data_IF_540285353742
#
_entry.id   IF_540285353742
#
_cell.length_a   1.000
_cell.length_b   1.000
_cell.length_c   1.000
_cell.angle_alpha   90.00
_cell.angle_beta   90.00
_cell.angle_gamma   90.00
#
_symmetry.space_group_name_H-M   'P 1'
#
loop_
_entity.id
_entity.type
_entity.pdbx_description
1 polymer ?
#
# COMPACT_ATOMS: atom_id res chain seq x y z
N UNK A 1 -12.84 -31.85 -38.05
CA UNK A 1 -13.06 -31.08 -39.14
C UNK A 1 -13.16 -29.44 -38.68
N UNK A 2 -12.44 -28.70 -39.83
CA UNK A 2 -12.38 -27.22 -39.26
C UNK A 2 -13.77 -26.56 -39.34
N UNK A 3 -13.73 -25.67 -38.32
CA UNK A 3 -14.85 -25.12 -37.94
C UNK A 3 -15.22 -23.74 -38.55
N UNK A 4 -16.30 -23.65 -39.13
CA UNK A 4 -16.76 -22.38 -39.76
C UNK A 4 -16.18 -21.09 -38.80
N UNK A 5 -15.78 -19.78 -40.02
CA UNK A 5 -15.76 -18.48 -39.34
C UNK A 5 -16.78 -18.13 -39.77
N UNK A 6 -17.37 -17.56 -38.66
CA UNK A 6 -18.68 -16.99 -38.40
C UNK A 6 -18.82 -15.80 -37.68
N UNK A 7 -19.21 -14.47 -38.43
CA UNK A 7 -19.59 -13.38 -37.84
C UNK A 7 -20.59 -13.47 -36.64
N UNK A 8 -20.88 -12.84 -35.50
CA UNK A 8 -21.94 -12.97 -34.97
C UNK A 8 -22.81 -11.35 -35.29
N UNK A 9 -24.02 -11.36 -35.98
CA UNK A 9 -24.56 -10.10 -36.24
C UNK A 9 -25.68 -10.15 -35.28
N UNK A 10 -26.05 -11.08 -34.30
CA UNK A 10 -27.29 -11.20 -33.57
C UNK A 10 -27.25 -9.82 -32.65
N UNK A 11 -28.51 -9.00 -32.96
CA UNK A 11 -28.46 -7.62 -31.81
C UNK A 11 -29.30 -7.88 -30.14
N UNK A 12 -29.67 -9.07 -30.28
CA UNK A 12 -30.04 -9.89 -28.55
C UNK A 12 -29.21 -10.61 -28.75
N UNK A 13 -28.51 -10.74 -26.93
CA UNK A 13 -28.49 -11.52 -26.84
C UNK A 13 -29.01 -11.45 -24.82
N UNK A 14 -28.87 -12.82 -24.35
CA UNK A 14 -29.39 -13.30 -23.03
C UNK A 14 -28.48 -13.46 -22.29
N UNK A 15 -27.46 -12.90 -21.80
CA UNK A 15 -26.78 -13.39 -21.33
C UNK A 15 -26.23 -11.85 -19.82
N UNK A 16 -26.48 -12.70 -18.39
CA UNK A 16 -25.95 -12.13 -18.13
C UNK A 16 -24.24 -12.14 -17.75
N UNK A 17 -23.87 -11.18 -16.60
CA UNK A 17 -22.55 -11.47 -16.70
C UNK A 17 -22.17 -12.20 -15.28
N UNK A 18 -23.33 -12.34 -14.76
CA UNK A 18 -23.38 -13.64 -13.30
C UNK A 18 -23.04 -14.53 -13.70
N UNK A 19 -24.01 -15.01 -14.91
CA UNK A 19 -24.06 -16.72 -15.18
C UNK A 19 -22.68 -16.75 -16.20
N UNK A 20 -21.83 -15.28 -17.05
CA UNK A 20 -20.66 -15.59 -17.94
C UNK A 20 -19.85 -15.68 -16.95
N UNK A 21 -19.65 -15.15 -15.59
CA UNK A 21 -18.34 -15.47 -14.99
C UNK A 21 -18.44 -17.07 -14.35
N UNK A 22 -16.91 -18.07 -14.35
CA UNK A 22 -17.11 -19.26 -13.76
C UNK A 22 -17.11 -19.75 -12.31
N UNK A 23 -18.18 -20.39 -12.05
CA UNK A 23 -18.34 -20.48 -10.66
C UNK A 23 -16.52 -20.55 -9.49
N UNK A 24 -15.79 -20.95 -10.15
CA UNK A 24 -14.65 -21.07 -9.47
C UNK A 24 -13.69 -20.41 -9.52
N UNK A 25 -14.26 -19.13 -10.41
CA UNK A 25 -13.29 -17.84 -10.56
C UNK A 25 -12.81 -17.37 -9.19
N UNK A 26 -11.33 -16.75 -9.51
CA UNK A 26 -10.53 -16.28 -8.39
C UNK A 26 -11.29 -14.81 -7.47
N UNK A 27 -12.37 -13.90 -8.71
CA UNK A 27 -13.14 -12.82 -8.28
C UNK A 27 -14.09 -13.34 -7.23
N UNK A 28 -14.87 -14.79 -7.53
CA UNK A 28 -15.75 -14.98 -7.00
C UNK A 28 -15.80 -15.00 -5.21
N UNK A 29 -14.82 -15.37 -4.67
CA UNK A 29 -14.49 -15.79 -3.30
C UNK A 29 -13.81 -14.01 -2.89
N UNK A 30 -13.30 -13.13 -3.77
CA UNK A 30 -13.10 -12.18 -3.14
C UNK A 30 -14.05 -10.80 -3.21
N UNK A 31 -15.00 -10.62 -3.76
CA UNK A 31 -15.99 -9.98 -4.22
C UNK A 31 -16.98 -9.94 -2.67
N UNK A 32 -17.58 -11.07 -2.25
CA UNK A 32 -18.43 -11.20 -1.00
C UNK A 32 -16.84 -10.44 0.54
N UNK A 33 -15.79 -10.70 0.25
CA UNK A 33 -15.01 -10.07 1.26
C UNK A 33 -14.72 -8.41 1.08
N UNK A 34 -14.99 -8.20 -0.33
CA UNK A 34 -14.74 -6.44 -0.69
C UNK A 34 -15.80 -5.82 -0.23
N UNK A 35 -17.16 -6.47 -0.47
CA UNK A 35 -18.42 -6.19 -0.50
C UNK A 35 -19.00 -5.92 1.15
N UNK A 36 -18.05 -7.05 1.83
CA UNK A 36 -18.81 -6.54 3.53
C UNK A 36 -16.96 -5.66 3.81
N UNK A 37 -16.32 -4.94 3.63
CA UNK A 37 -15.27 -3.92 3.89
C UNK A 37 -15.93 -2.76 3.54
N UNK A 38 -16.52 -2.68 2.10
CA UNK A 38 -17.54 -1.83 1.65
C UNK A 38 -19.04 -1.28 2.93
N UNK A 39 -19.76 -2.37 2.94
CA UNK A 39 -20.45 -2.13 3.61
C UNK A 39 -19.93 -1.42 5.00
N UNK A 40 -18.99 -1.79 5.65
CA UNK A 40 -18.71 -1.10 6.74
C UNK A 40 -18.50 0.80 6.61
N UNK A 41 -18.48 1.06 5.28
CA UNK A 41 -18.51 2.38 5.24
C UNK A 41 -19.50 2.99 4.47
N UNK A 42 -20.28 2.26 4.82
CA UNK A 42 -21.97 2.95 4.27
C UNK A 42 -22.77 4.09 4.82
N UNK A 43 -22.36 4.40 6.10
CA UNK A 43 -22.59 5.56 7.10
C UNK A 43 -21.59 6.65 6.57
N UNK A 44 -19.96 6.46 5.96
CA UNK A 44 -19.28 7.64 6.13
C UNK A 44 -19.98 8.06 4.07
N UNK A 45 -20.24 6.98 3.62
CA UNK A 45 -20.48 7.02 2.33
C UNK A 45 -22.04 8.34 1.88
N UNK A 46 -22.78 7.80 3.06
CA UNK A 46 -24.01 8.71 3.09
C UNK A 46 -23.91 10.18 3.75
N UNK A 47 -23.09 10.53 4.27
CA UNK A 47 -22.44 11.91 4.68
C UNK A 47 -21.79 12.50 3.64
N UNK A 48 -21.07 11.75 2.53
CA UNK A 48 -20.09 12.12 1.59
C UNK A 48 -21.20 12.78 0.19
N UNK A 49 -22.53 12.10 0.20
CA UNK A 49 -23.59 12.80 -0.83
C UNK A 49 -24.44 13.36 -0.25
N UNK A 50 -25.11 14.61 -0.92
CA UNK A 50 -26.24 15.25 -1.33
C UNK A 50 -27.27 14.19 -1.12
N UNK A 51 -28.33 14.74 -0.33
CA UNK A 51 -29.55 14.33 -0.20
C UNK A 51 -30.74 14.27 -1.36
N UNK A 52 -30.23 15.28 -1.84
CA UNK A 52 -31.42 15.65 -3.44
C UNK A 52 -29.76 16.16 -4.46
N UNK A 53 -30.48 15.48 -5.44
CA UNK A 53 -29.78 16.13 -7.03
C UNK A 53 -30.01 14.78 -8.02
N UNK A 54 -28.80 15.24 -8.80
CA UNK A 54 -28.77 14.03 -9.88
C UNK A 54 -27.92 13.04 -9.22
N UNK A 55 -28.35 11.64 -9.24
CA UNK A 55 -27.70 10.32 -8.55
C UNK A 55 -26.22 10.31 -9.12
N UNK A 56 -25.69 10.38 -8.14
CA UNK A 56 -24.08 10.03 -9.04
C UNK A 56 -23.29 8.59 -8.79
N UNK A 57 -22.26 8.36 -9.22
CA UNK A 57 -21.94 6.69 -9.63
C UNK A 57 -21.40 6.42 -8.20
N UNK A 58 -22.14 5.43 -7.56
CA UNK A 58 -22.33 4.55 -6.01
C UNK A 58 -20.66 4.54 -5.95
N UNK A 59 -20.24 5.01 -4.34
CA UNK A 59 -18.52 5.03 -3.94
C UNK A 59 -18.46 3.02 -4.32
N UNK A 60 -19.19 2.39 -3.83
CA UNK A 60 -18.87 0.95 -3.28
C UNK A 60 -17.99 0.59 -5.17
N UNK A 61 -19.12 0.74 -6.05
CA UNK A 61 -18.56 0.28 -8.04
C UNK A 61 -17.38 1.07 -8.16
N UNK A 62 -16.85 2.51 -7.71
CA UNK A 62 -15.39 3.14 -7.99
C UNK A 62 -14.39 2.46 -7.27
N UNK A 63 -14.74 2.24 -5.94
CA UNK A 63 -13.88 1.47 -4.97
C UNK A 63 -13.55 0.21 -5.22
N UNK A 64 -14.94 -0.84 -5.94
CA UNK A 64 -14.43 -1.84 -6.86
C UNK A 64 -13.49 -1.73 -8.12
N UNK A 65 -13.89 -0.85 -9.13
CA UNK A 65 -12.90 -0.73 -10.16
C UNK A 65 -11.85 -0.24 -9.64
N UNK A 66 -11.23 0.46 -8.92
CA UNK A 66 -10.01 0.83 -8.71
C UNK A 66 -9.25 -0.80 -7.83
N UNK A 67 -9.89 -1.75 -7.04
CA UNK A 67 -9.15 -2.96 -7.02
C UNK A 67 -9.19 -3.96 -8.04
N UNK A 68 -9.83 -3.35 -9.33
CA UNK A 68 -9.33 -4.32 -10.62
C UNK A 68 -8.65 -3.83 -11.45
N UNK A 69 -8.41 -2.65 -11.03
CA UNK A 69 -7.10 -1.22 -11.50
C UNK A 69 -6.28 -1.98 -11.05
N UNK A 70 -5.49 -2.31 -9.64
CA UNK A 70 -4.63 -2.88 -8.96
C UNK A 70 -4.11 -4.16 -9.41
N UNK A 71 -5.04 -5.39 -9.23
CA UNK A 71 -5.39 -6.31 -9.28
C UNK A 71 -4.66 -6.92 -11.19
N UNK A 72 -5.46 -6.20 -12.00
CA UNK A 72 -5.11 -6.19 -13.21
C UNK A 72 -3.60 -5.76 -13.62
N UNK A 73 -2.75 -4.82 -12.81
CA UNK A 73 -2.48 -3.95 -13.36
C UNK A 73 -2.39 -2.54 -14.61
N UNK A 74 -3.69 -2.58 -14.72
CA UNK A 74 -4.47 -1.48 -15.50
C UNK A 74 -3.58 -0.03 -15.60
N UNK A 75 -3.01 0.44 -16.42
CA UNK A 75 -1.90 1.31 -16.44
C UNK A 75 -2.71 2.84 -16.17
N UNK A 76 -3.76 3.02 -16.44
CA UNK A 76 -4.95 4.54 -16.97
C UNK A 76 -6.18 3.98 -16.82
N UNK A 77 -7.00 5.11 -16.58
CA UNK A 77 -8.51 5.20 -16.17
C UNK A 77 -8.78 5.31 -17.33
N UNK A 78 -8.65 5.63 -19.01
CA UNK A 78 -9.06 5.04 -20.37
C UNK A 78 -9.19 3.94 -20.27
N UNK A 79 -8.02 3.45 -19.89
CA UNK A 79 -7.82 1.84 -20.41
C UNK A 79 -9.12 1.19 -19.30
N UNK A 80 -8.79 1.39 -18.00
CA UNK A 80 -10.06 1.29 -16.93
C UNK A 80 -11.43 1.24 -17.55
N UNK A 81 -11.81 2.41 -18.39
CA UNK A 81 -13.10 2.11 -18.59
C UNK A 81 -13.24 1.66 -19.72
N UNK A 82 -12.57 1.82 -20.91
CA UNK A 82 -12.10 0.68 -21.95
C UNK A 82 -12.60 -1.02 -21.40
N UNK A 83 -11.75 -1.44 -20.53
CA UNK A 83 -12.20 -2.71 -20.20
C UNK A 83 -13.40 -2.58 -19.41
N UNK A 84 -14.23 -1.84 -18.65
CA UNK A 84 -15.09 -2.14 -17.60
C UNK A 84 -16.57 -1.79 -18.94
N UNK A 85 -16.16 -1.36 -20.49
CA UNK A 85 -16.84 -1.05 -21.17
C UNK A 85 -17.16 -2.48 -21.93
N UNK A 86 -16.64 -3.48 -22.45
CA UNK A 86 -16.12 -5.08 -22.95
C UNK A 86 -16.33 -5.89 -22.13
N UNK A 87 -15.72 -5.88 -21.08
CA UNK A 87 -15.44 -6.93 -20.10
C UNK A 87 -16.11 -7.14 -19.22
N UNK A 88 -17.05 -8.22 -19.57
CA UNK A 88 -18.24 -9.03 -18.47
C UNK A 88 -17.93 -9.31 -17.07
N UNK A 89 -16.41 -10.17 -16.99
CA UNK A 89 -16.02 -10.43 -15.77
C UNK A 89 -15.70 -8.66 -14.78
N UNK A 90 -15.15 -7.89 -15.43
CA UNK A 90 -15.13 -6.64 -14.84
C UNK A 90 -16.60 -5.48 -14.31
N UNK A 91 -17.22 -6.15 -15.16
CA UNK A 91 -18.50 -5.40 -15.33
C UNK A 91 -18.78 -6.02 -14.17
N UNK A 92 -19.20 -7.48 -14.41
CA UNK A 92 -19.74 -7.95 -12.87
C UNK A 92 -19.35 -7.80 -11.88
N UNK A 93 -17.92 -7.65 -11.65
CA UNK A 93 -17.23 -7.13 -10.03
C UNK A 93 -17.56 -6.08 -9.91
N UNK A 94 -17.43 -5.17 -11.00
CA UNK A 94 -18.05 -3.93 -10.63
C UNK A 94 -19.20 -3.43 -9.68
N UNK A 95 -20.23 -4.44 -10.58
CA UNK A 95 -21.87 -4.77 -10.17
C UNK A 95 -22.68 -3.99 -11.17
N UNK A 96 -22.17 -3.69 -13.29
CA UNK A 96 -22.42 -3.16 -13.93
C UNK A 96 -23.77 -4.27 -14.77
N UNK A 97 -24.31 -3.19 -15.02
CA UNK A 97 -25.36 -4.94 -16.35
C UNK A 97 -24.03 -4.47 -17.78
N UNK A 98 -24.56 -6.04 -18.13
CA UNK A 98 -24.06 -5.94 -19.55
C UNK A 98 -24.46 -4.92 -20.65
N UNK A 99 -25.66 -4.11 -20.21
CA UNK A 99 -25.93 -2.96 -21.54
C UNK A 99 -25.82 -1.54 -20.57
N UNK A 100 -25.49 -1.33 -19.32
CA UNK A 100 -25.38 -0.14 -19.37
C UNK A 100 -24.12 0.74 -19.05
N UNK A 101 -24.51 1.85 -19.59
CA UNK A 101 -23.11 2.57 -20.06
C UNK A 101 -22.05 2.65 -19.01
N UNK A 102 -20.59 2.74 -19.42
CA UNK A 102 -20.05 2.90 -18.16
C UNK A 102 -19.29 4.36 -18.48
N UNK A 103 -18.95 5.21 -16.90
CA UNK A 103 -18.34 6.29 -16.81
C UNK A 103 -17.30 7.11 -17.68
N UNK A 104 -17.09 8.09 -18.06
CA UNK A 104 -16.10 8.72 -18.77
C UNK A 104 -14.68 8.40 -17.74
N UNK A 105 -13.69 8.48 -18.33
CA UNK A 105 -12.29 8.56 -17.61
C UNK A 105 -12.24 10.10 -16.50
N UNK A 106 -12.98 11.42 -16.98
CA UNK A 106 -12.71 12.42 -16.16
C UNK A 106 -13.46 12.32 -14.89
N UNK A 107 -14.70 11.86 -15.22
CA UNK A 107 -15.74 11.64 -14.09
C UNK A 107 -14.49 10.77 -12.99
N UNK A 108 -14.85 9.32 -13.64
CA UNK A 108 -14.34 8.35 -12.73
C UNK A 108 -12.96 9.23 -11.82
N UNK A 109 -11.98 9.66 -12.34
CA UNK A 109 -10.73 10.76 -12.07
C UNK A 109 -11.30 11.37 -10.74
N UNK A 110 -12.37 12.43 -11.38
CA UNK A 110 -12.76 13.40 -10.09
C UNK A 110 -13.65 12.80 -9.19
N UNK A 111 -13.96 11.68 -9.03
CA UNK A 111 -14.75 10.91 -7.99
C UNK A 111 -14.10 10.43 -7.48
N UNK A 112 -12.50 9.45 -7.88
CA UNK A 112 -11.81 8.64 -7.30
C UNK A 112 -10.83 9.61 -6.16
N UNK A 113 -10.94 11.02 -6.54
CA UNK A 113 -10.03 12.35 -6.06
C UNK A 113 -10.44 12.42 -4.43
N UNK A 114 -11.68 12.22 -4.49
CA UNK A 114 -12.96 12.40 -3.30
C UNK A 114 -12.85 11.15 -2.61
N UNK A 115 -13.09 9.83 -3.32
CA UNK A 115 -13.18 8.65 -2.33
C UNK A 115 -11.43 8.16 -2.13
N UNK A 116 -10.08 8.65 -2.67
CA UNK A 116 -9.06 8.62 -2.32
C UNK A 116 -8.66 9.78 -0.76
N UNK A 117 -9.84 9.90 -0.42
CA UNK A 117 -9.48 10.32 1.18
C UNK A 117 -8.59 9.49 1.96
N UNK A 118 -7.75 10.50 2.50
CA UNK A 118 -7.07 9.74 3.31
C UNK A 118 -7.77 8.56 4.39
N UNK A 119 -8.96 9.01 4.79
CA UNK A 119 -10.01 8.68 5.94
C UNK A 119 -10.71 7.32 5.12
N UNK A 120 -10.77 6.98 4.20
CA UNK A 120 -11.71 5.98 3.31
C UNK A 120 -10.52 5.01 3.33
N UNK A 121 -9.28 5.32 3.03
CA UNK A 121 -8.39 4.24 2.54
C UNK A 121 -8.08 3.88 3.81
N UNK A 122 -8.30 4.27 4.85
CA UNK A 122 -7.60 3.82 6.53
C UNK A 122 -8.72 2.97 6.64
N UNK A 123 -10.07 3.62 7.08
CA UNK A 123 -11.24 2.32 7.26
C UNK A 123 -11.24 1.41 6.76
N UNK A 124 -11.25 1.35 5.11
CA UNK A 124 -11.47 0.27 4.10
C UNK A 124 -10.18 -0.44 4.78
N UNK A 125 -9.17 -0.32 4.98
CA UNK A 125 -7.77 -1.14 5.55
C UNK A 125 -7.98 -1.59 6.91
N UNK A 126 -8.71 -0.49 7.84
CA UNK A 126 -9.27 -1.34 8.87
C UNK A 126 -10.39 -2.73 9.05
N UNK A 127 -11.46 -2.17 8.33
CA UNK A 127 -12.72 -3.19 7.93
C UNK A 127 -11.32 -4.68 7.07
N UNK A 128 -10.56 -4.43 6.74
CA UNK A 128 -9.94 -5.80 5.98
C UNK A 128 -9.40 -6.67 6.96
N UNK A 129 -8.69 -5.75 7.99
CA UNK A 129 -7.84 -6.28 8.94
C UNK A 129 -8.43 -6.49 9.92
N UNK A 130 -9.83 -6.04 9.87
CA UNK A 130 -10.99 -6.89 11.05
C UNK A 130 -11.62 -8.16 10.53
N UNK A 131 -11.93 -8.35 9.33
CA UNK A 131 -12.41 -9.18 8.68
C UNK A 131 -10.95 -10.44 8.86
N UNK A 132 -9.69 -10.28 8.60
CA UNK A 132 -8.60 -11.13 9.32
C UNK A 132 -8.39 -11.50 10.24
N UNK A 133 -9.05 -10.58 11.39
CA UNK A 133 -9.19 -11.00 12.68
C UNK A 133 -9.78 -11.43 12.89
N UNK A 134 -11.40 -11.42 12.75
CA UNK A 134 -12.57 -12.41 12.96
C UNK A 134 -12.49 -13.53 12.14
N UNK A 135 -12.03 -14.33 11.26
CA UNK A 135 -11.70 -15.31 10.58
C UNK A 135 -10.43 -16.22 11.18
N UNK A 136 -9.44 -15.23 12.54
CA UNK A 136 -8.67 -16.42 13.04
C UNK A 136 -7.07 -16.08 12.50
N UNK A 137 -7.44 -15.19 11.07
CA UNK A 137 -5.92 -15.54 10.47
C UNK A 137 -4.98 -14.38 10.73
N UNK A 138 -5.21 -13.55 11.76
CA UNK A 138 -3.88 -12.80 12.64
C UNK A 138 -3.89 -13.69 13.45
N UNK A 139 -2.35 -13.64 13.50
CA UNK A 139 -1.48 -13.85 15.06
C UNK A 139 -1.06 -12.91 15.65
N UNK A 140 -1.29 -13.30 16.94
CA UNK A 140 -0.62 -11.46 17.93
C UNK A 140 0.87 -11.87 18.63
N UNK A 141 1.58 -12.62 17.98
CA UNK A 141 2.99 -12.88 18.38
C UNK A 141 4.06 -13.00 17.94
N UNK A 142 4.09 -12.62 16.40
CA UNK A 142 5.01 -12.72 15.63
C UNK A 142 4.52 -11.52 14.80
N UNK A 143 5.51 -9.95 14.11
CA UNK A 143 5.59 -9.72 13.22
C UNK A 143 6.76 -9.04 12.70
N UNK A 144 6.94 -8.84 11.73
CA UNK A 144 8.10 -8.25 10.96
C UNK A 144 7.72 -6.11 10.86
N UNK A 145 8.55 -5.16 10.64
CA UNK A 145 8.45 -4.02 10.29
C UNK A 145 9.46 -4.10 9.27
N UNK A 146 8.83 -3.15 8.11
CA UNK A 146 9.92 -2.66 7.03
C UNK A 146 9.16 -1.79 6.01
N UNK A 147 10.22 -1.02 5.26
CA UNK A 147 10.16 0.14 4.84
C UNK A 147 10.55 -0.08 2.94
N UNK A 148 10.02 0.59 2.52
CA UNK A 148 10.27 0.70 1.02
C UNK A 148 10.08 2.11 0.18
N UNK A 149 10.59 2.32 -0.80
CA UNK A 149 10.88 3.74 -1.19
C UNK A 149 10.01 3.58 -2.14
N UNK A 150 8.88 4.84 -2.50
CA UNK A 150 7.85 5.27 -3.46
C UNK A 150 8.25 6.23 -4.09
N UNK A 151 8.70 5.90 -5.36
CA UNK A 151 9.23 6.89 -6.95
C UNK A 151 8.05 8.61 -6.45
N UNK A 152 8.23 9.49 -6.50
CA UNK A 152 7.22 10.34 -6.47
C UNK A 152 7.11 10.78 -7.80
N UNK A 153 5.86 11.82 -8.17
CA UNK A 153 5.63 12.32 -9.70
C UNK A 153 6.03 12.97 -9.92
N UNK A 154 7.36 13.54 -9.34
CA UNK A 154 8.23 14.51 -9.68
C UNK A 154 9.50 14.20 -10.67
N UNK A 155 10.87 15.31 -10.63
CA UNK A 155 12.05 15.36 -11.00
C UNK A 155 12.84 16.11 -10.88
N UNK A 156 14.05 15.52 -11.02
CA UNK A 156 15.21 16.85 -10.18
C UNK A 156 15.09 17.92 -10.71
N UNK A 157 14.66 18.37 -11.88
CA UNK A 157 14.33 19.18 -12.55
C UNK A 157 13.19 20.30 -11.88
N UNK A 158 12.30 19.75 -11.14
CA UNK A 158 11.39 20.37 -10.45
C UNK A 158 11.64 20.98 -8.81
N UNK A 159 12.58 20.27 -8.64
CA UNK A 159 13.52 20.15 -7.27
C UNK A 159 14.35 21.54 -7.36
N UNK A 160 14.12 22.82 -6.73
CA UNK A 160 14.38 24.10 -6.72
C UNK A 160 14.68 24.77 -5.57
N UNK A 161 15.37 25.89 -5.42
CA UNK A 161 15.83 26.46 -4.21
C UNK A 161 14.39 26.80 -3.65
N UNK A 162 14.56 27.12 -2.60
CA UNK A 162 13.18 27.55 -1.18
C UNK A 162 13.96 28.45 -0.51
N UNK A 163 13.26 29.94 -0.24
CA UNK A 163 13.90 31.09 0.33
C UNK A 163 12.97 30.79 1.84
N UNK A 164 11.85 29.83 1.87
CA UNK A 164 11.30 29.22 3.31
C UNK A 164 12.51 28.50 4.28
N UNK A 165 12.21 29.22 5.48
CA UNK A 165 12.70 29.07 6.67
C UNK A 165 12.44 27.11 6.72
N UNK A 166 13.54 26.51 7.04
CA UNK A 166 13.20 25.15 7.49
C UNK A 166 12.76 24.76 8.56
N UNK A 167 11.22 24.64 8.43
CA UNK A 167 10.27 24.24 9.39
C UNK A 167 10.22 22.66 9.24
N UNK A 168 9.46 21.65 8.83
CA UNK A 168 9.16 20.36 8.83
C UNK A 168 10.74 19.84 7.71
N UNK A 169 12.14 20.23 7.61
CA UNK A 169 12.71 19.66 6.94
C UNK A 169 13.77 19.25 7.63
N UNK A 170 14.20 17.55 7.03
CA UNK A 170 15.51 16.75 7.48
C UNK A 170 16.57 17.59 8.31
N UNK A 171 17.24 17.37 9.02
CA UNK A 171 18.43 17.62 9.60
C UNK A 171 19.21 17.49 8.74
N UNK A 172 20.09 18.64 8.19
CA UNK A 172 21.54 18.68 7.73
C UNK A 172 22.11 17.64 7.10
N UNK A 173 22.70 16.90 8.56
CA UNK A 173 23.32 15.70 8.54
C UNK A 173 22.59 13.98 8.74
N UNK A 174 21.20 14.79 7.89
CA UNK A 174 20.89 13.29 7.34
C UNK A 174 21.21 12.38 6.88
N UNK A 175 21.38 11.17 7.05
CA UNK A 175 22.63 10.11 6.18
C UNK A 175 21.97 9.77 4.99
N UNK A 176 20.67 9.61 4.94
CA UNK A 176 19.99 9.02 3.70
C UNK A 176 19.59 10.62 2.85
N UNK A 177 20.22 11.76 3.02
CA UNK A 177 19.89 12.91 2.35
C UNK A 177 21.14 13.25 1.68
N UNK A 178 21.43 12.80 0.41
CA UNK A 178 22.77 13.25 0.38
C UNK A 178 22.51 14.52 -0.67
N UNK A 179 23.27 15.54 -0.40
CA UNK A 179 23.63 16.83 -1.68
C UNK A 179 23.71 15.78 -2.63
N UNK A 180 22.89 16.05 -4.15
CA UNK A 180 23.43 15.74 -5.32
C UNK A 180 24.05 17.06 -6.05
N UNK A 181 24.59 16.98 -6.92
CA UNK A 181 25.18 17.54 -8.08
C UNK A 181 24.02 17.35 -9.33
N UNK A 182 23.68 18.22 -9.65
CA UNK A 182 22.42 18.52 -10.57
C UNK A 182 23.02 19.65 -11.87
N UNK A 183 23.70 19.49 -12.77
CA UNK A 183 24.23 20.10 -13.62
C UNK A 183 25.33 21.74 -13.11
N UNK A 184 26.02 21.35 -11.97
CA UNK A 184 26.97 21.79 -11.76
C UNK A 184 26.40 22.60 -10.16
N UNK A 185 25.18 22.74 -9.96
CA UNK A 185 24.30 22.71 -8.87
C UNK A 185 24.00 21.77 -7.24
N UNK A 186 24.89 22.23 -6.37
CA UNK A 186 24.85 21.17 -5.18
C UNK A 186 22.95 21.53 -4.27
N UNK A 187 22.40 20.19 -4.17
CA UNK A 187 20.75 20.34 -4.02
C UNK A 187 20.84 19.66 -2.75
N UNK A 188 20.32 19.80 -2.14
CA UNK A 188 19.94 19.21 -0.80
C UNK A 188 18.25 19.78 -0.29
N UNK A 189 17.84 18.56 0.62
CA UNK A 189 16.22 18.89 0.88
C UNK A 189 16.62 19.96 1.81
N UNK A 190 17.91 20.50 2.47
CA UNK A 190 17.66 21.50 3.21
C UNK A 190 17.66 22.84 2.57
N UNK A 191 17.98 22.92 1.46
CA UNK A 191 18.20 24.05 0.88
C UNK A 191 17.28 24.09 -0.65
N UNK A 192 16.41 22.78 -0.94
CA UNK A 192 15.49 22.89 -2.28
C UNK A 192 14.09 22.18 -1.99
N UNK A 193 13.46 22.36 -2.84
CA UNK A 193 11.68 21.49 -2.89
C UNK A 193 11.71 21.76 -4.14
N UNK A 194 10.81 20.42 -4.18
CA UNK A 194 10.21 20.43 -5.15
C UNK A 194 8.75 21.07 -5.61
N UNK A 195 8.63 21.52 -6.43
CA UNK A 195 8.20 22.99 -7.27
C UNK A 195 6.67 21.85 -7.68
N UNK A 196 7.15 20.22 -7.93
CA UNK A 196 5.48 19.77 -8.47
C UNK A 196 5.16 18.65 -7.09
N UNK A 197 5.71 18.51 -6.68
CA UNK A 197 5.08 17.42 -5.28
C UNK A 197 6.04 17.88 -3.92
N UNK A 198 5.75 18.94 -3.34
CA UNK A 198 6.62 19.75 -2.15
C UNK A 198 6.61 18.93 -1.25
N UNK A 199 5.80 17.64 -1.21
CA UNK A 199 5.81 16.60 0.08
C UNK A 199 7.21 15.66 0.06
N UNK A 200 7.62 15.45 -1.56
CA UNK A 200 8.27 14.55 -1.97
C UNK A 200 9.77 14.94 -1.12
N UNK A 201 11.06 13.96 -0.66
CA UNK A 201 11.84 14.18 -0.34
C UNK A 201 13.38 13.43 -1.44
N UNK A 202 14.09 13.98 -1.43
CA UNK A 202 15.31 13.70 -2.34
C UNK A 202 15.54 12.54 -1.21
N UNK A 203 16.07 11.65 -1.96
CA UNK A 203 16.99 10.19 -1.05
C UNK A 203 17.43 8.85 -1.64
N UNK A 204 18.16 8.44 -1.51
CA UNK A 204 19.28 7.36 -1.54
C UNK A 204 18.85 6.23 -0.80
N UNK A 205 18.16 4.97 -1.42
CA UNK A 205 18.49 4.02 -0.98
C UNK A 205 19.68 2.73 -0.11
N UNK A 206 20.54 3.58 -0.95
CA UNK A 206 22.78 2.74 -0.93
C UNK A 206 22.83 3.30 -1.65
N UNK A 207 24.58 3.39 -1.26
CA UNK A 207 25.62 4.00 -1.82
C UNK A 207 25.58 3.26 -3.24
N UNK A 208 26.49 3.91 -4.51
CA UNK A 208 25.95 4.29 -5.74
C UNK A 208 25.05 4.11 -6.34
N UNK A 209 23.81 4.45 -6.04
CA UNK A 209 22.17 4.85 -6.55
C UNK A 209 22.02 6.09 -6.45
N UNK A 210 21.52 6.10 -7.58
CA UNK A 210 20.93 7.95 -7.88
C UNK A 210 19.90 7.96 -7.09
N UNK A 211 20.05 9.41 -6.28
CA UNK A 211 19.00 9.91 -5.52
C UNK A 211 17.80 10.49 -6.28
N UNK A 212 16.68 9.88 -5.77
CA UNK A 212 15.67 10.30 -6.46
C UNK A 212 14.32 10.85 -5.26
N UNK A 213 13.31 12.02 -5.76
CA UNK A 213 12.33 12.32 -4.92
C UNK A 213 11.21 10.98 -4.71
N UNK A 214 10.96 10.50 -3.71
CA UNK A 214 10.67 9.65 -3.23
C UNK A 214 9.36 10.00 -1.49
N UNK A 215 8.61 9.38 -1.76
CA UNK A 215 8.42 8.41 -0.30
C UNK A 215 8.50 7.23 0.53
N UNK A 216 8.35 7.35 1.36
CA UNK A 216 8.88 6.09 2.45
C UNK A 216 7.21 5.10 2.60
N UNK A 217 7.10 4.29 2.23
CA UNK A 217 5.79 3.30 2.99
C UNK A 217 6.58 2.58 3.77
N UNK A 218 5.72 2.23 5.22
CA UNK A 218 6.23 1.33 5.79
C UNK A 218 5.19 0.30 5.96
N UNK A 219 5.14 -1.05 6.32
CA UNK A 219 4.59 -2.12 6.87
C UNK A 219 4.92 -2.44 8.47
N UNK A 220 3.43 -2.86 8.79
CA UNK A 220 3.40 -4.39 9.85
C UNK A 220 2.88 -5.41 9.83
N UNK A 221 3.37 -6.33 9.36
CA UNK A 221 2.89 -7.31 8.75
C UNK A 221 2.96 -8.49 10.33
N UNK A 222 1.79 -9.56 10.47
CA UNK A 222 2.03 -10.36 10.93
C UNK A 222 2.73 -11.83 10.40
N UNK A 223 3.44 -12.45 10.93
CA UNK A 223 4.59 -13.65 10.38
C UNK A 223 3.74 -14.95 10.00
N UNK A 224 2.78 -15.00 10.84
CA UNK A 224 2.06 -16.54 10.34
C UNK A 224 1.30 -16.23 9.22
N UNK A 225 0.63 -15.95 8.53
CA UNK A 225 -0.02 -15.68 7.01
C UNK A 225 0.42 -14.65 6.50
N UNK A 226 1.81 -13.69 6.48
CA UNK A 226 2.03 -12.55 5.78
C UNK A 226 1.00 -11.78 5.52
N UNK A 227 0.53 -11.18 6.59
CA UNK A 227 -0.81 -10.11 6.45
C UNK A 227 -0.15 -8.75 7.18
N UNK A 228 -0.61 -7.77 6.09
CA UNK A 228 -0.37 -6.49 7.19
C UNK A 228 -1.33 -6.20 8.26
N UNK A 229 -0.78 -5.54 9.40
CA UNK A 229 -2.04 -5.32 10.73
C UNK A 229 -1.70 -3.78 10.37
N UNK A 230 -0.78 -2.85 10.40
CA UNK A 230 -0.95 -1.50 10.23
C UNK A 230 0.41 -0.90 8.61
N UNK A 231 -0.08 0.04 8.32
CA UNK A 231 0.58 0.80 7.47
C UNK A 231 0.57 2.30 7.14
N UNK A 232 1.67 2.87 6.92
CA UNK A 232 2.24 4.35 7.15
C UNK A 232 2.77 4.96 5.48
N UNK A 233 2.37 6.19 5.40
CA UNK A 233 3.54 6.59 4.45
C UNK A 233 3.82 7.55 4.94
N UNK A 234 5.12 8.12 5.02
CA UNK A 234 6.48 9.28 5.52
C UNK A 234 6.65 9.86 4.71
N UNK A 235 7.05 11.23 4.83
CA UNK A 235 8.12 11.84 4.25
C UNK A 235 9.53 10.69 4.02
N UNK A 236 10.39 10.77 3.19
CA UNK A 236 11.75 9.82 2.82
C UNK A 236 12.63 10.33 3.52
N UNK A 237 13.21 10.39 5.21
CA UNK A 237 13.92 10.57 5.35
C UNK A 237 14.78 9.39 6.17
N UNK A 238 16.42 9.53 6.85
CA UNK A 238 16.96 8.77 7.28
C UNK A 238 16.62 7.75 8.60
N UNK A 239 15.91 8.45 9.54
CA UNK A 239 14.77 8.14 10.39
C UNK A 239 13.55 7.62 10.32
N UNK A 240 12.80 7.91 9.31
CA UNK A 240 11.69 7.90 9.00
C UNK A 240 11.27 5.87 9.36
N UNK A 241 12.24 5.29 8.92
CA UNK A 241 11.67 3.61 9.14
C UNK A 241 11.88 3.47 10.53
N UNK A 242 12.54 3.98 11.48
CA UNK A 242 12.86 3.46 12.96
C UNK A 242 11.53 4.44 13.72
N UNK A 243 11.07 5.61 13.18
CA UNK A 243 10.11 6.55 13.94
C UNK A 243 8.84 6.06 13.65
N UNK A 244 8.63 5.07 12.30
CA UNK A 244 7.42 5.25 12.22
C UNK A 244 7.09 3.73 12.55
N UNK A 245 7.96 2.72 12.56
CA UNK A 245 7.78 1.60 13.12
C UNK A 245 7.74 1.34 14.69
N UNK A 246 8.46 2.38 15.40
CA UNK A 246 7.77 2.62 16.68
C UNK A 246 6.24 2.83 17.01
N UNK A 247 5.92 4.18 16.13
CA UNK A 247 4.30 4.80 16.01
C UNK A 247 3.63 2.92 15.42
N UNK A 248 3.98 2.23 14.61
CA UNK A 248 2.98 1.27 14.08
C UNK A 248 2.84 -0.04 15.14
N UNK A 249 3.86 -0.15 16.30
CA UNK A 249 3.74 -0.80 17.29
C UNK A 249 2.91 -0.96 18.14
N UNK A 250 2.64 0.97 18.29
CA UNK A 250 1.94 1.10 19.81
C UNK A 250 0.08 1.03 19.06
N UNK A 251 -0.28 0.24 17.48
CA UNK A 251 -1.34 0.35 17.09
C UNK A 251 -1.66 -1.12 17.80
N UNK A 252 -0.74 -1.89 17.75
CA UNK A 252 -0.90 -3.68 18.20
C UNK A 252 -2.00 -3.56 19.55
N UNK A 253 -3.20 -4.33 19.01
CA UNK A 253 -4.12 -4.69 20.36
C UNK A 253 -3.26 -5.56 21.13
N UNK A 254 -2.91 -5.28 22.51
CA UNK A 254 -2.94 -6.76 23.53
C UNK A 254 -1.97 -6.21 24.61
N UNK A 255 -2.04 -6.74 25.72
CA UNK A 255 -0.61 -6.50 26.47
C UNK A 255 0.22 -7.94 26.38
N UNK A 256 0.06 -8.85 25.70
CA UNK A 256 1.20 -10.02 25.28
C UNK A 256 2.58 -9.74 25.06
N UNK A 257 2.97 -10.27 25.26
CA UNK A 257 4.93 -10.07 24.89
C UNK A 257 4.58 -10.17 23.39
N UNK A 258 4.65 -9.56 22.16
CA UNK A 258 5.20 -9.95 21.52
C UNK A 258 6.63 -9.59 20.43
N UNK A 259 7.03 -10.67 19.53
CA UNK A 259 8.29 -10.42 18.58
C UNK A 259 8.50 -9.95 17.41
N UNK A 260 9.03 -8.87 17.39
CA UNK A 260 9.28 -8.23 16.13
C UNK A 260 10.69 -8.27 15.35
N UNK A 261 10.40 -8.52 14.26
CA UNK A 261 11.78 -9.02 13.32
C UNK A 261 11.68 -7.92 12.24
N UNK A 262 13.00 -7.46 12.50
CA UNK A 262 13.88 -6.39 11.58
C UNK A 262 14.66 -6.01 11.10
N UNK A 263 15.35 -5.55 9.58
CA UNK A 263 16.26 -5.28 9.40
C UNK A 263 17.62 -4.66 10.03
N UNK A 264 19.27 -5.13 10.00
CA UNK A 264 20.01 -4.34 10.39
C UNK A 264 20.03 -2.91 10.36
N UNK A 265 18.84 -1.61 9.69
CA UNK A 265 18.42 -0.62 9.30
C UNK A 265 17.85 -0.16 10.92
N UNK A 266 17.56 -0.88 11.72
CA UNK A 266 16.85 -0.82 12.77
C UNK A 266 17.79 -1.39 14.45
N UNK A 267 18.70 -1.61 13.91
CA UNK A 267 19.44 -2.24 15.01
C UNK A 267 20.36 -0.69 15.45
N UNK A 268 19.54 -0.25 15.91
CA UNK A 268 19.98 1.62 16.73
C UNK A 268 19.57 0.66 18.50
N UNK A 269 20.31 1.49 19.66
CA UNK A 269 20.28 1.68 20.86
C UNK A 269 18.51 1.88 20.91
N UNK A 270 18.28 2.91 20.67
CA UNK A 270 17.06 4.21 20.47
C UNK A 270 15.84 3.12 20.39
N UNK A 271 16.15 2.49 19.37
CA UNK A 271 15.08 1.70 18.46
C UNK A 271 14.81 0.28 19.56
N UNK A 272 15.74 -0.42 19.81
CA UNK A 272 15.73 -1.35 20.68
C UNK A 272 15.04 -1.29 22.05
N UNK A 273 15.37 -0.26 22.72
CA UNK A 273 15.32 0.38 24.06
C UNK A 273 13.25 1.08 23.88
N UNK A 274 13.06 1.45 22.56
CA UNK A 274 11.55 1.17 22.41
C UNK A 274 10.73 0.48 22.34
N UNK A 275 11.27 -0.84 21.99
CA UNK A 275 10.67 -2.15 21.57
C UNK A 275 10.41 -2.51 22.93
N UNK A 276 11.33 -2.26 23.76
CA UNK A 276 11.51 -3.05 25.16
C UNK A 276 10.38 -2.12 26.29
N UNK A 277 10.29 -1.13 26.01
CA UNK A 277 9.39 -0.37 26.76
C UNK A 277 7.88 -0.47 26.55
N UNK A 278 7.92 -0.90 24.92
CA UNK A 278 5.86 -1.38 23.97
C UNK A 278 6.20 -2.79 24.33
N UNK A 279 6.74 -3.65 25.38
CA UNK A 279 6.67 -4.65 25.69
C UNK A 279 7.16 -5.87 24.23
N UNK A 280 7.68 -5.42 23.34
CA UNK A 280 8.07 -5.94 22.39
C UNK A 280 9.78 -6.49 22.29
N UNK A 281 9.43 -7.77 22.13
CA UNK A 281 11.15 -8.55 22.00
C UNK A 281 11.50 -8.19 21.00
N UNK A 282 12.60 -7.65 20.74
CA UNK A 282 13.43 -7.13 19.19
C UNK A 282 14.06 -7.92 18.49
N UNK A 283 13.62 -8.75 17.53
CA UNK A 283 14.39 -9.82 17.09
C UNK A 283 15.17 -9.08 15.72
N UNK A 284 16.02 -8.05 15.84
CA UNK A 284 16.45 -6.84 14.26
C UNK A 284 17.68 -7.84 13.96
N UNK A 285 17.96 -7.91 13.22
CA UNK A 285 19.02 -8.14 12.82
C UNK A 285 20.22 -7.84 12.56
N UNK A 286 21.90 -7.98 13.40
CA UNK A 286 22.37 -7.30 14.11
C UNK A 286 23.69 -6.58 12.70
N UNK A 287 23.57 -5.15 13.35
CA UNK A 287 24.62 -4.51 12.46
C UNK A 287 25.81 -4.64 12.80
N UNK A 288 26.80 -5.79 12.52
CA UNK A 288 28.41 -5.36 13.15
C UNK A 288 29.49 -4.40 12.32
N UNK A 289 28.99 -4.00 11.42
CA UNK A 289 29.40 -3.18 10.43
C UNK A 289 30.47 -1.84 11.39
N UNK A 290 31.43 -1.83 11.61
CA UNK A 290 32.00 -0.91 11.70
C UNK A 290 31.48 -0.36 13.43
N UNK A 291 30.43 -1.13 13.99
CA UNK A 291 30.16 -0.88 15.62
C UNK A 291 29.37 -1.84 16.20
N UNK A 292 29.48 -1.58 17.91
CA UNK A 292 28.74 -3.14 18.30
C UNK A 292 27.48 -2.82 18.16
N UNK A 293 26.73 -3.76 17.90
CA UNK A 293 25.08 -4.09 17.82
C UNK A 293 24.32 -4.10 19.29
N UNK A 294 23.41 -3.11 19.28
CA UNK A 294 22.85 -3.42 19.84
C UNK A 294 21.57 -4.74 20.47
N UNK A 295 21.66 -5.54 19.58
CA UNK A 295 21.29 -6.89 19.73
C UNK A 295 22.15 -7.71 20.43
N UNK A 296 21.76 -8.43 21.39
CA UNK A 296 23.18 -9.38 22.20
C UNK A 296 22.44 -10.65 22.55
N UNK A 297 23.61 -11.48 22.91
CA UNK A 297 23.75 -12.90 22.83
C UNK A 297 22.06 -13.60 23.17
N UNK A 298 21.66 -12.81 24.29
CA UNK A 298 20.74 -12.96 25.20
C UNK A 298 19.42 -13.07 24.26
N UNK A 299 19.31 -11.73 23.24
CA UNK A 299 18.13 -12.11 22.21
C UNK A 299 18.69 -13.35 20.92
N UNK A 300 19.82 -13.37 20.18
CA UNK A 300 20.13 -14.25 19.69
C UNK A 300 20.37 -15.70 19.46
N UNK A 301 20.13 -16.34 20.98
CA UNK A 301 20.61 -17.48 21.09
C UNK A 301 19.55 -17.98 21.04
N UNK A 302 17.97 -17.46 21.14
CA UNK A 302 17.07 -18.02 20.99
C UNK A 302 16.61 -18.85 19.55
N UNK A 303 16.22 -19.77 19.40
CA UNK A 303 15.15 -20.16 18.59
C UNK A 303 14.41 -19.64 17.37
N UNK A 304 13.60 -18.77 18.28
CA UNK A 304 12.74 -17.74 17.74
C UNK A 304 13.61 -16.62 17.26
N UNK A 305 14.54 -16.23 17.68
CA UNK A 305 15.39 -15.48 17.01
C UNK A 305 15.82 -15.46 15.45
N UNK A 306 16.70 -16.89 15.21
CA UNK A 306 16.20 -17.47 13.95
C UNK A 306 15.14 -17.59 13.05
N UNK A 307 14.03 -18.18 13.61
CA UNK A 307 12.87 -17.70 12.49
C UNK A 307 12.77 -16.66 12.40
N UNK A 308 12.54 -15.97 13.33
CA UNK A 308 12.10 -14.22 12.70
C UNK A 308 13.18 -13.74 11.54
N UNK A 309 14.36 -13.72 11.73
CA UNK A 309 15.20 -13.67 10.56
C UNK A 309 14.62 -14.12 9.28
N UNK A 310 14.35 -15.63 9.28
CA UNK A 310 13.98 -16.18 8.53
C UNK A 310 12.61 -16.24 7.62
N UNK A 311 11.74 -15.28 8.45
CA UNK A 311 10.25 -14.89 8.52
C UNK A 311 10.06 -13.27 8.02
N UNK A 312 10.95 -12.46 8.34
CA UNK A 312 10.98 -10.96 8.00
C UNK A 312 10.99 -10.67 6.91
N UNK A 313 11.83 -11.68 5.89
CA UNK A 313 11.53 -11.49 4.26
C UNK A 313 10.16 -11.72 3.65
N UNK A 314 9.01 -11.99 4.45
CA UNK A 314 7.81 -11.88 4.05
C UNK A 314 7.62 -10.44 3.82
N UNK A 315 7.38 -9.57 4.26
CA UNK A 315 7.80 -7.96 4.05
C UNK A 315 8.04 -7.72 2.48
N UNK A 316 8.79 -8.31 2.08
CA UNK A 316 9.59 -8.19 0.51
C UNK A 316 8.58 -8.59 -0.67
N UNK A 317 7.74 -9.81 -0.23
CA UNK A 317 6.68 -9.99 -1.09
C UNK A 317 5.51 -8.74 -1.26
N UNK A 318 4.96 -8.35 -0.46
CA UNK A 318 3.86 -7.17 -0.51
C UNK A 318 4.50 -6.00 -1.32
N UNK A 319 5.97 -5.84 -1.01
CA UNK A 319 6.75 -4.51 -1.57
C UNK A 319 6.93 -5.02 -3.03
N UNK A 320 7.01 -5.96 -3.84
CA UNK A 320 7.84 -7.09 -4.77
C UNK A 320 6.03 -6.76 -5.18
N UNK A 321 4.99 -7.26 -4.95
CA UNK A 321 3.59 -7.36 -5.70
C UNK A 321 3.18 -5.72 -5.52
N UNK A 322 3.25 -4.76 -4.70
CA UNK A 322 2.72 -3.74 -4.92
C UNK A 322 3.95 -2.90 -5.64
N UNK A 323 5.17 -3.26 -6.38
CA UNK A 323 5.46 -2.35 -6.90
C UNK A 323 5.73 -2.90 -8.63
N UNK A 324 5.09 -4.12 -9.01
CA UNK A 324 5.10 -4.80 -10.01
C UNK A 324 3.46 -5.02 -10.16
N UNK A 325 3.02 -5.25 -9.80
CA UNK A 325 1.47 -5.20 -9.86
C UNK A 325 0.55 -5.00 -9.84
N UNK A 326 0.63 -4.12 -8.71
CA UNK A 326 -0.62 -2.62 -8.39
C UNK A 326 0.71 -1.38 -8.76
N UNK A 327 1.28 -1.88 -9.31
CA UNK A 327 2.39 -0.68 -10.39
C UNK A 327 2.73 0.91 -9.25
N UNK A 328 3.06 0.50 -8.23
CA UNK A 328 3.42 1.20 -7.35
C UNK A 328 5.17 1.65 -6.74
N UNK A 329 5.69 1.67 -7.86
CA UNK A 329 7.13 1.88 -7.97
C UNK A 329 7.33 3.38 -8.16
N UNK A 330 6.22 3.37 -8.74
CA UNK A 330 6.21 5.50 -8.96
C UNK A 330 4.86 5.76 -8.50
N UNK A 331 4.62 6.68 -8.00
CA UNK A 331 2.79 6.86 -7.41
C UNK A 331 2.54 8.01 -8.67
N UNK A 332 1.23 7.44 -8.92
CA UNK A 332 0.54 8.85 -9.89
C UNK A 332 -0.22 9.83 -9.52
N UNK A 333 -0.17 9.74 -8.20
CA UNK A 333 -0.44 10.84 -7.08
C UNK A 333 0.75 12.05 -6.50
N UNK A 334 0.22 12.75 -6.47
CA UNK A 334 0.80 14.08 -5.72
C UNK A 334 0.27 14.24 -4.35
N UNK A 335 1.66 14.72 -3.82
CA UNK A 335 0.96 14.82 -1.92
C UNK A 335 1.04 13.57 -0.90
N UNK A 336 1.73 14.17 0.18
CA UNK A 336 2.10 12.92 0.93
C UNK A 336 0.39 12.14 1.42
N UNK A 337 -0.70 13.29 1.51
CA UNK A 337 -2.08 12.67 1.83
C UNK A 337 -2.27 11.48 0.80
N UNK A 338 -2.70 12.16 -0.78
CA UNK A 338 -2.90 11.07 -1.99
C UNK A 338 -1.44 9.62 -2.05
N UNK A 339 -0.78 9.95 -2.00
CA UNK A 339 0.29 8.60 -1.91
C UNK A 339 -0.17 7.67 -0.85
N UNK A 340 -0.70 8.24 0.12
CA UNK A 340 -1.14 7.43 1.90
C UNK A 340 -2.04 6.56 1.62
N UNK A 341 -3.14 7.41 1.18
CA UNK A 341 -4.28 6.75 0.58
C UNK A 341 -3.91 5.24 -0.34
N UNK A 342 -3.45 5.97 -1.57
CA UNK A 342 -3.14 4.87 -2.39
C UNK A 342 -2.13 3.81 -1.69
N UNK A 343 -1.67 3.84 -1.09
CA UNK A 343 -0.68 2.93 -0.24
C UNK A 343 -1.58 1.81 0.64
N UNK A 344 -2.06 2.84 1.78
CA UNK A 344 -3.27 1.87 2.73
C UNK A 344 -4.11 1.63 1.77
N UNK A 345 -4.68 1.58 0.79
CA UNK A 345 -5.67 0.72 -0.23
C UNK A 345 -5.00 -0.11 -0.60
N UNK A 346 -3.85 -0.11 -0.93
CA UNK A 346 -2.82 -0.92 -1.82
C UNK A 346 -3.07 -2.21 -0.93
N UNK A 347 -2.66 -1.75 0.39
CA UNK A 347 -2.16 -2.76 1.62
C UNK A 347 -3.45 -3.63 1.42
N UNK A 348 -4.54 -3.14 1.74
CA UNK A 348 -5.41 -3.50 2.06
C UNK A 348 -6.20 -5.10 0.80
N UNK A 349 -6.36 -4.52 -0.55
CA UNK A 349 -6.05 -5.32 -1.59
C UNK A 349 -5.25 -6.49 -1.42
N UNK A 350 -3.78 -6.18 -1.55
CA UNK A 350 -2.65 -7.13 -1.20
C UNK A 350 -3.35 -8.16 0.07
N UNK A 351 -4.03 -7.66 1.23
CA UNK A 351 -4.51 -8.26 2.34
C UNK A 351 -5.68 -9.11 1.94
N UNK A 352 -6.79 -8.96 1.04
CA UNK A 352 -7.95 -9.69 0.99
C UNK A 352 -7.22 -10.44 -0.38
N UNK A 353 -6.40 -10.19 -1.28
CA UNK A 353 -5.53 -10.52 -1.89
C UNK A 353 -5.44 -12.32 -1.58
N UNK A 354 -4.38 -12.37 -0.08
CA UNK A 354 -3.65 -13.01 0.71
C UNK A 354 -4.99 -13.91 1.49
N UNK A 355 -5.92 -13.61 2.36
CA UNK A 355 -6.75 -13.93 2.60
C UNK A 355 -7.76 -15.14 1.95
N UNK A 356 -8.31 -14.46 0.51
CA UNK A 356 -8.73 -15.34 -0.67
C UNK A 356 -7.77 -17.00 -0.64
N UNK A 357 -6.84 -16.46 -0.84
CA UNK A 357 -5.92 -17.86 -0.67
C UNK A 357 -5.67 -18.80 0.40
N UNK A 358 -5.78 -18.16 1.71
CA UNK A 358 -5.65 -19.14 3.05
C UNK A 358 -7.38 -19.66 3.17
N UNK A 359 -7.65 -18.62 2.74
CA UNK A 359 -9.79 -19.25 2.87
C UNK A 359 -10.01 -20.56 2.10
N UNK A 360 -9.16 -20.35 0.93
CA UNK A 360 -9.37 -21.83 -0.57
C UNK A 360 -8.78 -22.62 0.08
N UNK A 361 -7.65 -22.74 0.75
CA UNK A 361 -6.78 -23.47 1.59
C UNK A 361 -5.50 -23.73 0.35
N UNK A 362 -5.38 -22.47 -0.30
CA UNK A 362 -4.08 -22.43 -1.00
C UNK A 362 -3.01 -22.03 -0.68
N UNK A 363 -2.24 -22.54 0.13
CA UNK A 363 -0.93 -21.74 0.95
C UNK A 363 0.27 -21.53 -0.26
#
# INVERSE_FOLDING_TARGET
MRGEDREQATMFSYLSPEARVPADHPLRTLRPMVDEALQGLSSLFDGMYAAEGRPSIPPEQLLRALILQLLYSVRSERQLMEQLDYNLLFRWFVGLNADEPVWDASTFSKNRERLLAEEIARLFFAHVVDQARSRGLLSAEHFTVDGTLIEAWASLKSFRPTDEAPGDRPPPDDPSNPTVNFHGERRSNATHQSTTDPDARLFTKGSGQAAKLSYMGHVLMENRHGLVVAAELTAATGTAERDTAAALLTTLPGRTRVTLGADKAYDTRGFVAQCRQLTVTPHVAQNTTNRRSAIDARTTRHRGYAVSQRLRKRGEEIFGWMKTIALMRKTRHRGRRRVGAQFLFTAAVYDLMRMRRLVAGVT
#
